data_IF_350847973593
#
_entry.id   IF_350847973593
#
_cell.length_a   1.000
_cell.length_b   1.000
_cell.length_c   1.000
_cell.angle_alpha   90.00
_cell.angle_beta   90.00
_cell.angle_gamma   90.00
#
_symmetry.space_group_name_H-M   'P 1'
#
loop_
_entity.id
_entity.type
_entity.pdbx_description
1 polymer ?
#
# COMPACT_ATOMS: atom_id res chain seq x y z
N UNK A 1 14.44 -13.35 1.86
CA UNK A 1 15.22 -12.23 1.22
C UNK A 1 14.34 -10.84 1.42
N UNK A 2 12.90 -11.00 1.09
CA UNK A 2 12.15 -9.65 1.53
C UNK A 2 11.69 -9.41 2.92
N UNK A 3 10.86 -10.30 3.13
CA UNK A 3 9.97 -10.51 4.16
C UNK A 3 11.16 -11.27 5.94
N UNK A 4 11.86 -11.35 6.01
CA UNK A 4 13.22 -12.29 6.36
C UNK A 4 12.32 -14.02 6.71
N UNK A 5 11.32 -14.15 7.28
CA UNK A 5 10.27 -15.62 7.04
C UNK A 5 9.40 -15.95 6.35
N UNK A 6 8.79 -16.86 6.43
CA UNK A 6 7.25 -17.39 6.03
C UNK A 6 6.66 -17.67 6.98
N UNK A 7 7.32 -17.83 7.97
CA UNK A 7 6.07 -17.88 9.55
C UNK A 7 5.67 -16.31 10.28
N UNK A 8 5.41 -16.90 11.43
CA UNK A 8 4.00 -15.98 11.96
C UNK A 8 5.34 -14.32 11.79
N UNK A 9 6.79 -14.27 12.16
CA UNK A 9 7.11 -13.22 11.94
C UNK A 9 7.32 -12.91 10.58
N UNK A 10 6.89 -13.47 9.43
CA UNK A 10 6.83 -12.72 8.29
C UNK A 10 5.57 -12.31 7.82
N UNK A 11 4.51 -12.65 8.67
CA UNK A 11 3.60 -12.63 7.77
C UNK A 11 2.47 -11.05 9.11
N UNK A 12 3.02 -11.47 10.17
CA UNK A 12 2.97 -9.62 10.68
C UNK A 12 4.10 -8.41 9.87
N UNK A 13 4.91 -8.98 9.76
CA UNK A 13 5.75 -7.90 8.38
C UNK A 13 5.20 -7.67 7.53
N UNK A 14 4.27 -8.11 6.62
CA UNK A 14 3.34 -7.33 5.58
C UNK A 14 2.44 -6.39 6.22
N UNK A 15 1.83 -6.64 7.92
CA UNK A 15 1.38 -5.56 8.20
C UNK A 15 2.24 -4.67 8.73
N UNK A 16 3.45 -4.76 8.77
CA UNK A 16 4.29 -3.39 9.55
C UNK A 16 4.47 -2.74 8.07
N UNK A 17 4.64 -3.12 7.26
CA UNK A 17 5.08 -2.55 5.99
C UNK A 17 4.10 -1.68 4.73
N UNK A 18 3.08 -2.07 5.63
CA UNK A 18 1.84 -0.99 5.08
C UNK A 18 1.77 -0.19 6.05
N UNK A 19 1.24 -0.51 7.51
CA UNK A 19 1.74 0.55 8.53
C UNK A 19 2.92 1.75 8.71
N UNK A 20 3.85 1.50 8.13
CA UNK A 20 5.13 1.88 7.90
C UNK A 20 5.01 3.25 7.09
N UNK A 21 4.54 2.77 6.09
CA UNK A 21 4.08 3.62 5.41
C UNK A 21 3.08 4.97 5.56
N UNK A 22 2.01 4.30 6.29
CA UNK A 22 0.93 5.26 7.12
C UNK A 22 2.24 6.21 7.83
N UNK A 23 2.64 5.43 8.50
CA UNK A 23 3.36 6.36 9.46
C UNK A 23 4.41 7.65 9.15
N UNK A 24 4.95 7.36 7.73
CA UNK A 24 5.86 7.81 7.51
C UNK A 24 5.02 9.24 6.43
N UNK A 25 3.74 9.19 5.88
CA UNK A 25 2.92 10.36 6.32
C UNK A 25 2.53 11.29 7.59
N UNK A 26 2.61 10.62 8.59
CA UNK A 26 2.31 11.17 9.79
C UNK A 26 3.46 12.19 10.57
N UNK A 27 4.57 11.40 9.99
CA UNK A 27 6.01 11.99 10.02
C UNK A 27 6.45 13.36 9.39
N UNK A 28 5.25 13.14 8.25
CA UNK A 28 5.30 14.05 7.19
C UNK A 28 4.50 15.47 7.59
N UNK A 29 3.52 15.28 8.28
CA UNK A 29 2.64 16.00 9.28
C UNK A 29 1.51 15.85 8.42
N UNK A 30 1.30 15.29 7.64
CA UNK A 30 -0.32 14.95 6.70
C UNK A 30 -1.24 13.77 7.86
N UNK A 31 -0.35 12.83 8.33
CA UNK A 31 -1.54 11.79 9.02
C UNK A 31 -1.97 12.00 10.10
N UNK A 32 -2.66 11.78 10.89
CA UNK A 32 -3.04 12.11 12.51
C UNK A 32 -3.58 10.62 13.06
N UNK A 33 -4.26 9.73 12.25
CA UNK A 33 -5.39 8.58 12.74
C UNK A 33 -4.77 7.51 11.65
N UNK A 34 -4.45 6.83 11.93
CA UNK A 34 -4.15 4.98 11.37
C UNK A 34 -5.19 4.20 12.09
N UNK A 35 -5.77 3.33 11.01
CA UNK A 35 -6.74 2.25 12.02
C UNK A 35 -6.28 1.14 11.35
N UNK A 36 -5.81 -0.13 11.80
CA UNK A 36 -5.58 -1.19 11.61
C UNK A 36 -7.09 -2.19 12.30
N UNK A 37 -7.75 -3.08 11.17
CA UNK A 37 -8.62 -3.82 11.33
C UNK A 37 -8.31 -5.29 10.67
N UNK A 38 -8.17 -6.32 12.04
CA UNK A 38 -8.19 -7.75 11.43
C UNK A 38 -9.70 -8.03 10.96
N UNK A 39 -9.96 -8.18 9.88
CA UNK A 39 -10.71 -8.91 8.86
C UNK A 39 -11.73 -10.38 9.36
N UNK A 40 -12.55 -10.43 9.64
CA UNK A 40 -13.14 -11.77 9.72
C UNK A 40 -12.68 -12.85 8.76
N UNK A 41 -13.09 -12.75 7.49
CA UNK A 41 -12.27 -13.74 6.74
C UNK A 41 -10.56 -13.68 6.61
N UNK A 42 -10.09 -13.21 7.25
CA UNK A 42 -8.45 -13.38 7.45
C UNK A 42 -7.74 -12.17 6.90
N UNK A 43 -8.23 -11.30 6.19
CA UNK A 43 -7.54 -10.30 5.69
C UNK A 43 -7.21 -8.85 6.56
N UNK A 44 -6.11 -8.03 6.50
CA UNK A 44 -5.74 -7.20 7.39
C UNK A 44 -6.35 -5.48 6.45
N UNK A 45 -7.09 -4.99 6.84
CA UNK A 45 -7.25 -3.45 6.47
C UNK A 45 -6.40 -2.74 7.14
N UNK A 46 -5.59 -1.73 6.66
CA UNK A 46 -4.83 -0.46 7.13
C UNK A 46 -5.29 0.79 6.14
N UNK A 47 -5.80 2.14 7.15
CA UNK A 47 -6.30 2.82 6.92
C UNK A 47 -5.86 3.78 7.24
N UNK A 48 -5.14 5.20 6.86
CA UNK A 48 -4.53 6.13 7.19
C UNK A 48 -5.52 7.52 6.80
N UNK A 49 -5.29 8.61 7.13
CA UNK A 49 -5.98 9.70 6.76
C UNK A 49 -4.89 11.20 6.21
N UNK A 50 -3.68 10.59 5.61
CA UNK A 50 -2.80 11.61 5.05
C UNK A 50 -3.06 11.66 3.56
N UNK A 51 -1.95 12.34 3.24
CA UNK A 51 -2.20 12.73 1.34
C UNK A 51 -3.00 12.15 0.60
N UNK A 52 -2.92 10.68 0.66
CA UNK A 52 -3.19 9.45 -0.33
C UNK A 52 -1.89 9.22 -1.34
N UNK A 53 -1.73 8.51 -1.99
CA UNK A 53 -0.83 7.46 -3.12
C UNK A 53 -1.25 8.73 -4.71
N UNK A 54 -0.19 8.91 -4.48
CA UNK A 54 -0.40 9.55 -6.24
C UNK A 54 -1.50 8.60 -7.02
N UNK A 55 -1.99 9.62 -8.15
CA UNK A 55 -3.15 8.54 -8.66
C UNK A 55 -2.57 9.27 -10.40
N UNK A 56 -1.65 10.20 -10.60
CA UNK A 56 -1.32 10.59 -11.71
C UNK A 56 -0.17 9.15 -12.52
N UNK A 57 -0.02 9.64 -13.76
CA UNK A 57 0.73 8.53 -14.53
C UNK A 57 2.74 9.06 -14.56
N UNK A 58 3.29 7.53 -13.84
CA UNK A 58 4.45 7.98 -13.80
C UNK A 58 4.96 7.71 -15.11
N UNK A 59 5.41 8.63 -15.67
CA UNK A 59 5.77 9.05 -17.28
C UNK A 59 7.14 8.02 -17.25
N UNK A 60 7.82 7.29 -16.70
CA UNK A 60 8.77 6.18 -17.35
C UNK A 60 7.99 4.88 -17.28
N UNK A 61 7.20 4.95 -16.25
CA UNK A 61 6.36 3.15 -16.31
C UNK A 61 4.86 2.93 -16.68
N UNK A 62 4.88 4.48 -17.80
CA UNK A 62 3.21 4.47 -18.38
C UNK A 62 2.21 4.17 -17.39
N UNK A 63 2.04 4.27 -16.41
CA UNK A 63 1.10 3.76 -15.42
C UNK A 63 0.72 4.68 -14.29
N UNK A 64 -0.49 4.95 -13.74
CA UNK A 64 -0.65 5.31 -12.15
C UNK A 64 0.29 4.70 -11.26
N UNK A 65 0.87 6.15 -10.53
CA UNK A 65 1.93 6.04 -9.17
C UNK A 65 1.51 4.88 -8.27
N UNK A 66 0.02 4.92 -7.84
CA UNK A 66 -0.53 3.96 -7.26
C UNK A 66 -0.22 2.38 -7.50
N UNK A 67 -0.40 2.42 -8.91
CA UNK A 67 -0.03 0.89 -9.45
C UNK A 67 1.32 0.90 -9.35
N UNK A 68 2.04 1.79 -9.74
CA UNK A 68 3.80 1.60 -9.72
C UNK A 68 4.19 1.02 -8.23
N UNK A 69 3.52 1.82 -7.16
CA UNK A 69 3.99 1.40 -5.52
C UNK A 69 3.49 -0.18 -5.33
N UNK A 70 2.67 -0.47 -6.22
CA UNK A 70 2.44 -2.16 -5.89
C UNK A 70 2.31 -3.03 -6.78
N UNK A 71 3.51 -2.55 -7.93
CA UNK A 71 4.15 -3.29 -8.93
C UNK A 71 5.06 -3.68 -9.49
N UNK A 72 5.65 -2.47 -9.33
CA UNK A 72 7.65 -2.51 -9.51
C UNK A 72 8.08 -2.18 -8.05
N UNK A 73 9.15 -3.22 -7.93
CA UNK A 73 10.06 -2.86 -7.22
C UNK A 73 10.93 -2.05 -7.25
N UNK A 74 11.21 -1.19 -6.16
CA UNK A 74 12.66 -0.15 -6.03
C UNK A 74 11.53 1.06 -6.44
N UNK A 75 10.32 1.12 -6.46
CA UNK A 75 9.85 2.58 -7.08
C UNK A 75 9.28 3.15 -5.52
N UNK A 76 9.27 4.24 -5.50
CA UNK A 76 8.44 5.23 -4.67
C UNK A 76 9.22 6.27 -4.71
N UNK A 77 7.88 7.44 -3.87
CA UNK A 77 8.84 9.04 -3.84
C UNK A 77 9.37 9.35 -2.42
N UNK A 78 10.29 7.90 -1.98
CA UNK A 78 10.66 8.18 -0.61
C UNK A 78 12.87 8.19 -1.13
N UNK A 79 13.24 8.36 -2.75
CA UNK A 79 14.38 8.43 -2.67
C UNK A 79 14.95 10.36 -3.09
N UNK A 80 14.89 10.56 -2.32
CA UNK A 80 15.81 11.49 -2.19
C UNK A 80 15.07 12.96 -2.88
N UNK A 81 13.79 12.96 -3.32
CA UNK A 81 13.23 14.12 -3.63
C UNK A 81 12.13 14.66 -3.18
N UNK A 82 12.44 14.86 -1.95
CA UNK A 82 11.56 15.97 -0.95
C UNK A 82 10.33 15.90 -0.75
N UNK A 83 9.84 14.79 -1.27
CA UNK A 83 8.14 14.15 -0.67
C UNK A 83 7.99 13.74 0.99
N UNK A 84 9.41 13.51 1.70
CA UNK A 84 9.23 13.11 2.96
C UNK A 84 10.69 13.71 3.14
N UNK A 85 10.67 14.68 4.24
CA UNK A 85 12.34 15.07 4.78
C UNK A 85 12.72 14.07 5.94
N UNK A 86 11.93 12.73 6.53
CA UNK A 86 12.39 11.50 7.12
C UNK A 86 11.59 10.82 6.93
N UNK A 87 11.67 9.38 6.46
CA UNK A 87 10.89 8.29 6.15
C UNK A 87 11.43 6.76 6.89
N UNK A 88 11.08 6.32 7.59
CA UNK A 88 11.25 4.41 7.58
C UNK A 88 11.30 3.71 6.88
N UNK A 89 10.47 3.86 5.36
CA UNK A 89 10.91 3.25 4.76
C UNK A 89 11.46 4.12 3.44
N UNK A 90 12.71 3.20 3.04
CA UNK A 90 13.78 3.55 2.17
C UNK A 90 14.15 3.16 1.09
N UNK A 91 13.71 1.91 0.72
CA UNK A 91 14.04 0.44 -0.13
C UNK A 91 12.89 0.62 -1.30
N UNK A 92 11.78 0.85 -1.23
CA UNK A 92 10.55 1.08 -1.98
C UNK A 92 10.09 -0.13 -2.68
N UNK A 93 10.28 -0.92 -1.10
CA UNK A 93 9.95 -2.44 -2.06
C UNK A 93 9.03 -3.11 -1.20
N UNK A 94 8.20 -2.47 0.17
CA UNK A 94 7.53 -2.64 1.31
C UNK A 94 6.18 -3.60 0.47
N UNK A 95 5.51 -2.28 -0.02
CA UNK A 95 3.71 -2.31 -0.65
C UNK A 95 4.12 -3.50 -1.89
N UNK A 96 4.72 -3.16 -2.69
CA UNK A 96 5.03 -4.44 -3.69
C UNK A 96 5.14 -5.65 -3.30
N UNK A 97 6.30 -5.99 -2.68
CA UNK A 97 5.96 -7.36 -1.81
C UNK A 97 4.61 -7.70 -1.02
N UNK A 98 4.06 -6.91 -0.27
CA UNK A 98 2.85 -7.06 0.42
C UNK A 98 1.90 -7.86 -0.48
N UNK A 99 1.82 -6.95 -1.86
CA UNK A 99 0.82 -7.43 -3.07
C UNK A 99 1.31 -8.37 -3.82
N UNK A 100 2.79 -8.82 -3.62
CA UNK A 100 3.30 -9.71 -4.78
C UNK A 100 3.12 -11.55 -3.48
N UNK A 101 2.80 -11.51 -2.08
CA UNK A 101 2.79 -12.29 -1.06
C UNK A 101 1.56 -12.50 -0.59
N UNK A 102 0.38 -11.83 -0.97
CA UNK A 102 -1.19 -11.58 -1.10
C UNK A 102 -2.13 -12.54 -2.07
N UNK A 103 -2.68 -13.23 -1.44
CA UNK A 103 -3.81 -13.90 -3.17
C UNK A 103 -4.91 -12.42 -3.23
N UNK A 104 -4.88 -11.95 -2.61
CA UNK A 104 -5.96 -10.69 -2.97
C UNK A 104 -5.20 -9.16 -2.19
N UNK A 105 -5.33 -8.48 -2.67
CA UNK A 105 -5.02 -6.53 -2.42
C UNK A 105 -6.02 -6.00 -3.25
N UNK A 106 -6.23 -4.99 -2.03
CA UNK A 106 -7.31 -4.10 -2.65
C UNK A 106 -6.60 -2.19 -2.22
N UNK A 107 -6.70 -1.46 -3.03
CA UNK A 107 -6.46 -0.19 -2.50
C UNK A 107 -7.60 0.75 -2.96
N UNK A 108 -7.79 1.50 -1.86
CA UNK A 108 -8.47 2.59 -2.33
C UNK A 108 -8.14 4.15 -1.61
N UNK A 109 -8.08 4.98 -2.78
CA UNK A 109 -7.37 6.14 -2.63
C UNK A 109 -8.34 7.26 -2.42
N UNK A 110 -8.09 8.08 -1.28
CA UNK A 110 -9.21 9.29 -1.68
C UNK A 110 -8.11 10.61 -1.26
N UNK A 111 -8.52 11.37 -2.50
CA UNK A 111 -7.30 12.44 -2.80
C UNK A 111 -7.95 13.39 -4.41
N UNK A 112 -7.64 14.85 -3.90
CA UNK A 112 -8.21 15.75 -4.83
C UNK A 112 -9.42 15.84 -5.58
N UNK A 113 -10.23 15.64 -4.21
CA UNK A 113 -11.74 15.60 -4.30
C UNK A 113 -12.07 14.27 -5.30
N UNK A 114 -11.68 13.12 -5.46
CA UNK A 114 -12.28 11.83 -5.68
C UNK A 114 -11.31 10.56 -5.04
N UNK A 115 -12.35 9.42 -5.06
CA UNK A 115 -11.96 8.29 -4.49
C UNK A 115 -11.90 7.32 -6.12
N UNK A 116 -10.47 6.63 -5.57
CA UNK A 116 -10.32 5.46 -6.59
C UNK A 116 -9.72 4.38 -5.87
N UNK A 117 -10.44 3.30 -6.97
CA UNK A 117 -10.19 1.58 -6.34
C UNK A 117 -9.30 1.01 -7.54
N UNK A 118 -8.05 0.23 -7.00
CA UNK A 118 -7.56 -0.86 -7.70
C UNK A 118 -7.73 -1.92 -6.89
N UNK A 119 -7.83 -3.29 -7.71
CA UNK A 119 -7.56 -4.47 -6.89
C UNK A 119 -6.60 -5.42 -7.48
N UNK A 120 -5.72 -6.25 -7.03
CA UNK A 120 -5.24 -6.73 -7.52
C UNK A 120 -4.87 -8.83 -7.19
N UNK A 121 -5.20 -9.63 -7.84
CA UNK A 121 -4.68 -10.77 -7.70
C UNK A 121 -3.37 -11.38 -7.80
N UNK A 122 -2.59 -12.21 -6.74
CA UNK A 122 -1.28 -12.65 -6.52
C UNK A 122 -0.38 -11.77 -7.68
N UNK A 123 -0.70 -10.57 -7.07
CA UNK A 123 0.04 -8.80 -7.14
C UNK A 123 0.09 -8.56 -8.94
N UNK A 124 -0.34 -9.30 -9.47
CA UNK A 124 -1.35 -9.03 -10.85
C UNK A 124 -2.69 -7.87 -10.62
N UNK A 125 -2.06 -6.69 -11.34
CA UNK A 125 -4.07 -5.33 -11.05
C UNK A 125 -5.19 -6.42 -12.47
N UNK A 126 -6.37 -6.36 -11.49
CA UNK A 126 -7.40 -6.90 -11.95
C UNK A 126 -7.35 -6.44 -13.22
N UNK A 127 -7.51 -4.63 -12.88
CA UNK A 127 -7.75 -3.71 -13.79
C UNK A 127 -7.09 -2.61 -13.43
N UNK A 128 -7.22 -1.28 -14.77
CA UNK A 128 -6.53 0.10 -14.58
C UNK A 128 -6.84 0.70 -13.40
N UNK A 129 -6.08 1.28 -12.80
CA UNK A 129 -6.96 2.44 -11.51
C UNK A 129 -8.16 3.31 -12.10
N UNK A 130 -9.30 2.80 -10.83
CA UNK A 130 -10.32 3.47 -11.31
C UNK A 130 -10.59 4.82 -10.40
N UNK A 131 -11.38 5.50 -11.34
CA UNK A 131 -12.51 6.97 -9.99
C UNK A 131 -13.85 5.84 -9.91
N UNK A 132 -14.14 6.12 -8.60
CA UNK A 132 -15.17 5.46 -7.78
C UNK A 132 -16.28 6.50 -7.23
N UNK A 133 -15.92 7.59 -7.37
CA UNK A 133 -17.08 8.65 -7.18
C UNK A 133 -15.96 9.82 -6.39
N UNK A 134 -16.90 10.74 -5.87
CA UNK A 134 -16.16 11.70 -5.18
C UNK A 134 -15.65 11.76 -3.68
N UNK A 135 -14.82 12.32 -3.05
CA UNK A 135 -14.44 12.36 -1.70
C UNK A 135 -13.80 13.87 -0.91
N UNK A 136 -14.68 14.29 -0.13
CA UNK A 136 -14.06 15.03 0.47
C UNK A 136 -13.06 15.34 1.31
N UNK A 137 -12.34 13.88 1.54
CA UNK A 137 -11.93 12.77 2.54
C UNK A 137 -10.16 12.79 1.95
N UNK A 138 -9.32 12.62 2.68
CA UNK A 138 -7.47 12.25 1.76
C UNK A 138 -7.36 10.97 2.64
N UNK A 139 -6.64 9.91 1.91
CA UNK A 139 -6.13 9.25 2.60
C UNK A 139 -5.72 7.59 2.27
N UNK A 140 -5.05 6.86 2.45
CA UNK A 140 -5.16 5.75 1.96
C UNK A 140 -5.60 4.22 2.54
N UNK A 141 -6.47 3.87 1.86
CA UNK A 141 -6.79 1.87 2.67
C UNK A 141 -6.46 1.00 1.57
N UNK A 142 -5.28 0.29 2.67
CA UNK A 142 -5.04 -1.16 1.95
C UNK A 142 -5.43 -1.92 2.54
N UNK A 143 -6.37 -3.47 1.87
CA UNK A 143 -6.60 -4.55 2.62
C UNK A 143 -5.90 -5.50 1.85
N UNK A 144 -5.15 -6.19 2.38
CA UNK A 144 -4.85 -7.74 1.74
C UNK A 144 -5.00 -9.05 2.31
N UNK A 145 -5.01 -10.23 1.75
CA UNK A 145 -4.92 -11.36 1.91
C UNK A 145 -3.56 -12.26 1.76
N UNK A 146 -3.15 -12.52 2.86
CA UNK A 146 -1.89 -12.94 2.68
C UNK A 146 -2.14 -14.69 2.10
N UNK A 147 -0.93 -15.41 1.44
CA UNK A 147 -1.28 -16.17 0.86
C UNK A 147 -1.31 -17.48 1.51
N UNK A 148 -2.05 -17.88 1.85
CA UNK A 148 -1.84 -19.50 2.95
C UNK A 148 -1.00 -20.88 1.88
N UNK A 149 -0.97 -20.56 0.54
CA UNK A 149 0.47 -20.63 -0.26
C UNK A 149 1.79 -20.86 -0.04
N UNK A 150 1.86 -19.43 0.62
CA UNK A 150 3.27 -19.08 0.57
C UNK A 150 3.45 -19.14 2.51
N UNK A 151 2.66 -18.76 3.08
CA UNK A 151 2.59 -18.46 4.60
C UNK A 151 2.21 -19.86 5.24
N UNK A 152 3.35 -20.68 6.13
CA UNK A 152 3.26 -21.85 7.12
C UNK A 152 2.35 -21.42 8.24
N UNK A 153 1.38 -20.26 8.38
CA UNK A 153 0.41 -20.33 9.32
C UNK A 153 -0.68 -19.17 9.06
N UNK A 154 -1.59 -19.01 9.35
CA UNK A 154 -2.94 -17.95 9.46
C UNK A 154 -2.77 -17.62 10.84
#
# INVERSE_FOLDING_TARGET
MYIGSTGERGLHHLVYEIVDNSVDEALAGYCTEINISLLSDGGVSVRDNGRGIPVDIVASEGKPAAEVVFTVLHAGGKFGGGGYSVSGGLHGVGASVVNALSTTLHVEIERDGSKYFQSYTLGVPDAPLKSVGASENNGTKVSFWPSAEIFDTT
#
